data_IF_022427114278
#
_entry.id   IF_022427114278
#
_cell.length_a   1.000
_cell.length_b   1.000
_cell.length_c   1.000
_cell.angle_alpha   90.00
_cell.angle_beta   90.00
_cell.angle_gamma   90.00
#
_symmetry.space_group_name_H-M   'P 1'
#
loop_
_entity.id
_entity.type
_entity.pdbx_description
1 polymer ?
#
# COMPACT_ATOMS: atom_id res chain seq x y z
N UNK A 1 6.95 -3.56 9.11
CA UNK A 1 6.04 -4.06 9.76
C UNK A 1 5.00 -5.61 9.26
N UNK A 2 5.51 -6.33 7.85
CA UNK A 2 5.04 -7.42 7.22
C UNK A 2 5.38 -8.33 8.19
N UNK A 3 6.43 -8.17 9.19
CA UNK A 3 7.10 -9.72 9.56
C UNK A 3 6.05 -10.43 9.97
N UNK A 4 5.28 -10.24 10.89
CA UNK A 4 4.51 -11.37 11.55
C UNK A 4 3.35 -11.65 10.82
N UNK A 5 3.17 -11.30 9.14
CA UNK A 5 2.14 -12.01 8.12
C UNK A 5 2.73 -12.78 7.39
N UNK A 6 4.43 -12.18 7.13
CA UNK A 6 5.47 -13.18 6.54
C UNK A 6 5.43 -14.41 6.78
N UNK A 7 6.23 -14.22 8.72
CA UNK A 7 6.56 -15.37 9.26
C UNK A 7 4.76 -16.59 9.28
N UNK A 8 3.51 -15.66 9.46
CA UNK A 8 2.75 -16.95 9.41
C UNK A 8 2.36 -17.89 7.75
N UNK A 9 2.53 -17.05 6.84
CA UNK A 9 2.34 -17.18 5.47
C UNK A 9 3.72 -18.27 4.72
N UNK A 10 4.82 -18.38 5.77
CA UNK A 10 6.01 -19.20 5.71
C UNK A 10 5.54 -20.24 6.06
N UNK A 11 4.19 -20.36 7.32
CA UNK A 11 4.44 -21.45 8.64
C UNK A 11 3.54 -22.65 7.49
N UNK A 12 2.78 -21.85 6.79
CA UNK A 12 1.84 -22.48 5.95
C UNK A 12 2.22 -22.92 4.35
N UNK A 13 4.14 -22.76 4.43
CA UNK A 13 4.73 -23.34 2.88
C UNK A 13 4.55 -22.16 1.88
N UNK A 14 3.90 -21.01 2.30
CA UNK A 14 4.26 -19.99 0.92
C UNK A 14 5.43 -19.60 0.95
N UNK A 15 5.99 -19.31 0.04
CA UNK A 15 7.54 -18.40 0.04
C UNK A 15 6.93 -17.03 -0.30
N UNK A 16 7.38 -16.64 0.85
CA UNK A 16 7.50 -14.66 0.77
C UNK A 16 8.73 -14.40 0.16
N UNK A 17 8.46 -13.40 -0.36
CA UNK A 17 9.69 -12.03 -0.64
C UNK A 17 8.96 -10.90 -0.12
N UNK A 18 9.70 -9.82 0.60
CA UNK A 18 8.79 -8.60 0.91
C UNK A 18 10.22 -7.88 -0.45
N UNK A 19 9.11 -6.67 -0.40
CA UNK A 19 10.17 -5.42 -1.47
C UNK A 19 10.88 -4.29 -0.66
N UNK A 20 11.48 -3.96 -0.67
CA UNK A 20 12.22 -2.58 -0.05
C UNK A 20 12.13 -1.46 -0.94
N UNK A 21 10.78 -0.82 -0.81
CA UNK A 21 10.28 0.01 -1.46
C UNK A 21 11.85 1.40 -1.39
N UNK A 22 12.06 1.88 -2.43
CA UNK A 22 12.84 3.55 -1.88
C UNK A 22 12.07 4.75 -1.59
N UNK A 23 10.41 4.85 -1.99
CA UNK A 23 9.66 5.61 -1.51
C UNK A 23 9.85 7.10 -1.98
N UNK A 24 10.60 6.85 -3.37
CA UNK A 24 11.15 8.24 -3.97
C UNK A 24 10.21 8.83 -4.79
N UNK A 25 10.02 7.70 -5.99
CA UNK A 25 8.94 7.87 -7.14
C UNK A 25 8.06 6.96 -7.21
N UNK A 26 7.48 6.88 -7.96
CA UNK A 26 6.85 5.33 -8.18
C UNK A 26 7.33 4.55 -8.76
N UNK A 27 8.04 5.08 -10.33
CA UNK A 27 9.10 4.05 -11.32
C UNK A 27 9.89 3.34 -10.42
N UNK A 28 10.55 4.35 -9.16
CA UNK A 28 11.40 3.19 -8.47
C UNK A 28 10.80 2.39 -7.54
N UNK A 29 9.69 2.56 -6.90
CA UNK A 29 8.96 1.55 -6.55
C UNK A 29 8.33 0.50 -6.87
N UNK A 30 8.00 0.62 -8.54
CA UNK A 30 7.34 -0.18 -9.40
C UNK A 30 8.81 -1.06 -10.03
N UNK A 31 10.03 -0.47 -10.13
CA UNK A 31 11.30 -0.86 -10.13
C UNK A 31 12.00 -1.99 -9.36
N UNK A 32 11.88 -1.66 -8.07
CA UNK A 32 11.84 -2.53 -6.87
C UNK A 32 11.28 -3.70 -7.01
N UNK A 33 9.75 -3.29 -7.07
CA UNK A 33 8.80 -4.87 -7.37
C UNK A 33 9.02 -5.09 -8.36
N UNK A 34 9.54 -4.90 -9.46
CA UNK A 34 9.66 -5.74 -11.15
C UNK A 34 11.42 -6.48 -10.74
N UNK A 35 12.00 -5.73 -9.81
CA UNK A 35 13.16 -7.12 -9.70
C UNK A 35 12.98 -8.21 -8.86
N UNK A 36 12.10 -7.99 -7.70
CA UNK A 36 11.87 -8.98 -7.28
C UNK A 36 10.90 -9.89 -7.97
N UNK A 37 9.50 -9.97 -8.99
CA UNK A 37 8.87 -10.41 -9.26
C UNK A 37 10.26 -11.33 -10.40
N UNK A 38 10.91 -10.63 -10.99
CA UNK A 38 12.09 -11.11 -12.12
C UNK A 38 13.02 -12.49 -11.16
N UNK A 39 13.15 -12.39 -9.68
CA UNK A 39 13.46 -13.38 -9.20
C UNK A 39 12.78 -14.41 -8.31
N UNK A 40 11.62 -14.38 -8.63
CA UNK A 40 10.42 -15.04 -8.14
C UNK A 40 10.40 -16.65 -9.13
N UNK A 41 10.21 -18.17 -9.05
CA UNK A 41 10.96 -18.71 -9.57
C UNK A 41 9.68 -19.02 -10.49
N UNK A 42 8.62 -18.93 -10.17
CA UNK A 42 7.42 -18.37 -10.89
C UNK A 42 6.50 -17.62 -10.62
N UNK A 43 5.48 -17.93 -10.82
CA UNK A 43 3.98 -16.46 -10.77
C UNK A 43 3.70 -16.19 -9.04
N UNK A 44 3.58 -15.06 -9.36
CA UNK A 44 3.83 -13.95 -8.15
C UNK A 44 2.11 -14.09 -7.71
N UNK A 45 1.49 -13.75 -6.41
CA UNK A 45 0.59 -12.74 -6.21
C UNK A 45 1.24 -11.53 -5.49
N UNK A 46 0.84 -10.34 -6.27
CA UNK A 46 1.30 -8.60 -5.28
C UNK A 46 0.60 -8.57 -4.41
N UNK A 47 1.22 -7.94 -3.21
CA UNK A 47 0.36 -7.58 -1.87
C UNK A 47 0.35 -6.30 -1.57
N UNK A 48 -0.15 -5.39 -1.41
CA UNK A 48 0.26 -3.81 -1.57
C UNK A 48 -0.92 -3.41 -0.48
N UNK A 49 0.04 -2.48 0.48
CA UNK A 49 -0.79 -1.84 1.55
C UNK A 49 -0.35 -0.18 1.52
N UNK A 50 -1.32 0.28 1.83
CA UNK A 50 -1.54 1.80 1.34
C UNK A 50 -1.03 2.43 0.26
N UNK A 51 0.24 3.30 -0.09
CA UNK A 51 0.70 3.69 -1.06
C UNK A 51 1.33 2.41 -2.02
N UNK A 52 1.45 1.28 -1.55
CA UNK A 52 1.84 0.05 -1.93
C UNK A 52 0.64 -0.39 -3.04
N UNK A 53 -0.52 -0.48 -2.98
CA UNK A 53 -1.17 -0.52 -3.53
C UNK A 53 -1.11 0.31 -5.44
N UNK A 54 -1.05 1.40 -5.24
CA UNK A 54 -0.34 1.66 -6.28
C UNK A 54 0.39 1.25 -7.07
N UNK A 55 1.61 1.23 -6.24
CA UNK A 55 2.23 0.45 -6.59
C UNK A 55 2.49 -1.05 -7.66
N UNK A 56 1.55 -1.48 -6.74
CA UNK A 56 1.13 -3.06 -7.75
C UNK A 56 0.17 -3.18 -8.68
N UNK A 57 -0.49 -1.89 -8.43
CA UNK A 57 -1.24 -1.64 -9.95
C UNK A 57 -0.64 -1.60 -11.16
N UNK A 58 0.47 -0.98 -10.74
CA UNK A 58 1.56 -0.24 -12.09
C UNK A 58 2.56 -1.66 -11.98
N UNK A 59 3.36 -1.84 -11.49
CA UNK A 59 3.65 -3.37 -11.34
C UNK A 59 2.97 -4.46 -11.99
N UNK A 60 1.95 -4.63 -11.57
CA UNK A 60 0.97 -5.95 -12.02
C UNK A 60 0.97 -6.45 -13.89
N UNK A 61 1.46 -5.26 -14.84
CA UNK A 61 2.02 -5.62 -15.93
C UNK A 61 2.99 -6.55 -16.20
N UNK A 62 3.48 -7.41 -15.44
CA UNK A 62 4.59 -8.62 -15.65
C UNK A 62 3.63 -9.54 -15.38
N UNK A 63 3.90 -10.33 -16.82
CA UNK A 63 3.46 -11.75 -16.90
C UNK A 63 3.67 -12.61 -16.08
N UNK A 64 4.01 -12.48 -14.83
CA UNK A 64 4.54 -13.56 -13.88
C UNK A 64 3.29 -13.02 -12.78
N UNK A 65 2.96 -11.77 -12.92
CA UNK A 65 1.65 -11.77 -11.73
C UNK A 65 0.87 -12.32 -12.03
N UNK A 66 0.05 -13.32 -11.28
CA UNK A 66 -1.59 -13.79 -11.27
C UNK A 66 -2.62 -13.38 -10.54
N UNK A 67 -2.60 -12.63 -9.63
CA UNK A 67 -3.37 -12.04 -8.95
C UNK A 67 -2.57 -10.98 -7.81
N UNK A 68 -3.49 -9.77 -7.44
CA UNK A 68 -3.52 -8.74 -6.68
C UNK A 68 -4.05 -8.96 -5.29
N UNK A 69 -3.39 -8.27 -4.44
CA UNK A 69 -3.93 -8.12 -2.82
C UNK A 69 -4.18 -6.74 -2.33
N UNK A 70 -5.07 -6.03 -2.23
CA UNK A 70 -5.05 -4.41 -1.74
C UNK A 70 -5.17 -4.54 -0.32
N UNK A 71 -4.56 -4.25 0.82
CA UNK A 71 -4.34 -3.77 2.11
C UNK A 71 -4.74 -2.63 2.65
N UNK A 72 -5.85 -1.77 2.77
CA UNK A 72 -6.33 -0.66 3.16
C UNK A 72 -5.41 0.49 2.42
N UNK A 73 -5.56 0.18 0.77
CA UNK A 73 -4.65 0.48 -0.06
C UNK A 73 -5.36 1.70 -1.53
N UNK A 74 -4.41 2.17 -1.74
CA UNK A 74 -5.23 3.10 -2.74
C UNK A 74 -4.86 2.04 -4.22
N UNK A 75 -5.95 2.06 -5.23
CA UNK A 75 -5.58 1.45 -6.32
C UNK A 75 -5.95 2.26 -7.53
N UNK A 76 -5.55 3.33 -8.15
CA UNK A 76 -5.98 4.26 -9.08
C UNK A 76 -5.92 3.48 -10.28
N UNK A 77 -6.74 3.97 -11.43
CA UNK A 77 -7.09 3.80 -12.76
C UNK A 77 -6.13 4.87 -13.71
N UNK A 78 -5.96 4.24 -15.09
CA UNK A 78 -4.80 4.41 -15.69
C UNK A 78 -5.21 6.25 -15.84
N UNK A 79 -3.75 6.88 -15.85
CA UNK A 79 -4.04 8.59 -15.64
C UNK A 79 -4.60 8.99 -14.11
N UNK A 80 -4.69 7.98 -13.30
CA UNK A 80 -5.02 8.39 -12.46
C UNK A 80 -3.72 8.37 -11.28
N UNK A 81 -3.86 9.03 -10.03
CA UNK A 81 -2.74 9.18 -8.72
C UNK A 81 -3.02 8.52 -7.58
N UNK A 82 -2.24 8.41 -6.55
CA UNK A 82 -2.97 7.95 -5.13
C UNK A 82 -3.63 9.36 -4.36
N UNK A 83 -3.31 10.64 -5.02
CA UNK A 83 -3.58 11.76 -4.30
C UNK A 83 -5.53 12.14 -4.27
N UNK A 84 -5.69 11.32 -5.87
CA UNK A 84 -7.06 11.95 -6.40
C UNK A 84 -7.96 10.56 -6.07
N UNK A 85 -7.32 9.76 -5.58
CA UNK A 85 -8.35 8.44 -5.14
C UNK A 85 -8.97 9.19 -3.76
N UNK A 86 -8.58 10.29 -3.00
CA UNK A 86 -9.42 10.38 -1.71
C UNK A 86 -10.75 11.81 -1.86
N UNK A 87 -10.57 11.99 -2.97
CA UNK A 87 -11.67 13.26 -4.02
C UNK A 87 -13.11 12.58 -3.73
N UNK A 88 -13.98 13.80 -2.69
CA UNK A 88 -15.59 13.74 -2.69
C UNK A 88 -15.48 12.28 -1.51
N UNK A 89 -14.43 11.75 -0.59
CA UNK A 89 -14.60 10.88 0.61
C UNK A 89 -14.31 12.03 1.93
N UNK A 90 -14.40 11.97 3.36
CA UNK A 90 -14.07 12.11 4.18
C UNK A 90 -12.26 12.44 4.54
N UNK A 91 -11.78 12.91 4.42
CA UNK A 91 -10.24 12.99 4.74
C UNK A 91 -9.99 12.34 6.41
N UNK A 92 -9.43 11.47 6.29
CA UNK A 92 -8.87 10.68 7.55
C UNK A 92 -8.43 11.56 8.46
N UNK A 93 -8.31 11.16 9.69
CA UNK A 93 -7.82 11.64 11.03
C UNK A 93 -6.32 12.00 10.72
N UNK A 94 -5.88 10.68 10.67
CA UNK A 94 -4.09 10.82 10.52
C UNK A 94 -3.29 11.36 9.38
N UNK A 95 -4.38 11.41 8.40
CA UNK A 95 -3.98 12.10 7.10
C UNK A 95 -3.62 13.37 7.16
N UNK A 96 -4.37 14.41 7.92
CA UNK A 96 -4.71 15.91 8.59
C UNK A 96 -3.00 16.09 9.26
N UNK A 97 -2.59 14.87 9.83
CA UNK A 97 -1.59 15.58 10.37
C UNK A 97 -0.27 14.66 10.54
N UNK A 98 -0.40 14.52 8.93
CA UNK A 98 0.89 14.17 8.22
C UNK A 98 2.01 15.51 8.53
N UNK A 99 3.23 14.91 8.49
CA UNK A 99 4.27 16.04 9.08
C UNK A 99 4.96 15.96 7.38
N UNK A 100 5.61 16.87 7.07
CA UNK A 100 5.86 17.02 5.52
C UNK A 100 7.59 17.83 5.90
N UNK A 101 8.59 17.44 5.80
CA UNK A 101 9.89 17.72 6.11
C UNK A 101 11.07 17.50 4.42
N UNK A 102 11.26 18.90 3.79
CA UNK A 102 12.13 18.12 2.79
C UNK A 102 11.75 17.47 1.16
N UNK A 103 10.00 18.27 1.52
CA UNK A 103 9.59 17.50 0.18
C UNK A 103 9.21 15.82 0.63
N UNK A 104 9.13 15.15 2.11
CA UNK A 104 8.57 14.29 2.53
C UNK A 104 7.68 14.22 3.34
N UNK A 105 7.06 12.96 3.39
CA UNK A 105 5.83 12.71 4.18
C UNK A 105 6.15 11.49 5.40
N UNK A 106 6.16 12.15 6.63
CA UNK A 106 5.96 11.29 7.89
C UNK A 106 5.13 11.21 8.92
N UNK A 107 4.61 9.65 9.77
CA UNK A 107 4.32 10.34 10.67
C UNK A 107 4.59 10.77 12.15
N UNK A 108 4.21 11.74 13.07
CA UNK A 108 4.77 11.76 14.34
C UNK A 108 4.51 10.87 15.32
N UNK A 109 5.50 10.45 16.14
CA UNK A 109 4.72 9.34 17.30
C UNK A 109 3.46 9.44 17.59
N UNK A 110 2.72 10.67 18.10
CA UNK A 110 1.60 10.42 18.62
C UNK A 110 0.58 10.70 17.33
N UNK A 111 1.15 10.39 16.08
CA UNK A 111 -0.06 10.13 15.48
C UNK A 111 -0.06 8.66 15.01
N UNK A 112 1.45 7.79 15.29
CA UNK A 112 1.65 6.29 15.00
C UNK A 112 0.94 5.98 15.71
N UNK A 113 0.18 6.75 17.23
CA UNK A 113 0.30 6.10 18.43
C UNK A 113 -1.83 6.14 18.66
N UNK A 114 -1.96 7.28 17.57
CA UNK A 114 -3.87 7.44 17.59
C UNK A 114 -4.38 7.45 16.12
N UNK A 115 -3.53 7.12 15.04
CA UNK A 115 -3.96 7.09 13.82
C UNK A 115 -3.65 5.98 12.96
N UNK A 116 -2.56 5.36 12.88
CA UNK A 116 -1.79 4.28 12.33
C UNK A 116 -1.93 2.72 12.96
N UNK A 117 -1.59 3.01 14.18
CA UNK A 117 -1.36 2.06 15.14
C UNK A 117 -2.13 1.66 16.79
N UNK A 118 -3.02 2.68 16.27
CA UNK A 118 -3.77 2.86 17.70
C UNK A 118 -4.47 1.54 18.35
N UNK A 119 -4.36 0.29 17.81
CA UNK A 119 -4.64 -1.00 18.42
C UNK A 119 -4.10 -1.82 19.22
N UNK A 120 -2.20 -0.97 18.70
CA UNK A 120 -1.17 -2.08 19.34
C UNK A 120 -0.91 -1.52 20.87
N UNK A 121 -0.50 -2.45 21.78
CA UNK A 121 0.55 -2.25 22.59
C UNK A 121 1.44 -0.95 22.78
N UNK A 122 2.08 -0.52 23.69
CA UNK A 122 2.48 0.66 23.76
C UNK A 122 3.91 0.60 23.06
N UNK A 123 4.64 -0.36 23.55
CA UNK A 123 6.09 -0.85 22.78
C UNK A 123 5.90 -1.25 21.61
N UNK A 124 4.87 -1.96 20.77
CA UNK A 124 4.88 -1.88 19.30
C UNK A 124 4.11 -0.97 18.65
N UNK A 125 3.66 0.41 19.42
CA UNK A 125 3.98 1.78 18.69
C UNK A 125 5.13 1.92 18.80
N UNK A 126 5.55 1.98 18.72
CA UNK A 126 7.30 2.43 19.44
C UNK A 126 8.28 1.73 18.44
N UNK A 127 8.10 0.60 18.02
CA UNK A 127 8.85 -0.36 17.15
C UNK A 127 8.07 0.19 15.33
N UNK A 128 7.31 0.37 15.50
CA UNK A 128 6.08 1.22 14.20
C UNK A 128 6.69 2.09 13.82
N UNK A 129 7.10 3.66 14.99
CA UNK A 129 7.39 4.61 14.74
C UNK A 129 8.59 4.58 14.06
N UNK A 130 9.87 3.68 14.87
CA UNK A 130 11.01 3.86 14.75
C UNK A 130 11.37 3.26 13.72
N UNK A 131 10.89 2.18 12.80
CA UNK A 131 11.00 1.62 11.96
C UNK A 131 9.92 2.35 9.89
N UNK A 132 9.19 3.61 10.48
CA UNK A 132 9.24 3.98 9.57
C UNK A 132 9.89 4.65 8.45
N UNK A 133 9.18 4.94 6.95
CA UNK A 133 10.30 5.36 6.37
C UNK A 133 9.46 6.65 5.56
N UNK A 134 10.14 7.46 5.45
CA UNK A 134 9.08 8.78 5.01
C UNK A 134 9.38 8.73 3.30
N UNK A 135 7.72 9.49 2.92
CA UNK A 135 7.33 8.90 1.51
C UNK A 135 7.88 9.93 0.86
N UNK A 136 8.42 10.08 -0.49
CA UNK A 136 8.33 11.57 -1.16
C UNK A 136 6.95 11.69 -1.27
N UNK A 137 6.64 13.12 -0.92
CA UNK A 137 5.04 14.07 -1.47
C UNK A 137 5.02 14.03 -2.68
N UNK A 138 5.74 13.84 -3.36
CA UNK A 138 5.36 13.90 -4.75
C UNK A 138 5.08 12.98 -5.80
N UNK A 139 5.59 11.44 -5.14
CA UNK A 139 5.02 10.53 -5.77
C UNK A 139 3.85 9.99 -5.25
N UNK A 140 3.03 10.57 -4.66
CA UNK A 140 1.35 10.46 -4.37
C UNK A 140 1.05 11.10 -5.63
N UNK A 141 1.19 12.36 -6.69
CA UNK A 141 0.86 12.62 -7.92
C UNK A 141 1.11 12.22 -9.01
N UNK A 142 2.36 11.38 -8.77
CA UNK A 142 2.27 10.61 -10.24
C UNK A 142 1.10 9.89 -10.68
N UNK A 143 0.92 10.10 -11.93
CA UNK A 143 -0.29 9.09 -12.51
C UNK A 143 -0.01 7.77 -12.84
N UNK A 144 -0.07 6.56 -12.81
CA UNK A 144 0.34 5.39 -13.38
C UNK A 144 -0.54 5.31 -14.93
N UNK A 145 0.27 4.15 -15.87
CA UNK A 145 -0.06 4.12 -16.59
C UNK A 145 -0.41 2.94 -17.34
N UNK A 146 -0.55 1.83 -16.34
CA UNK A 146 -1.50 0.82 -16.30
C UNK A 146 -2.00 0.33 -15.19
N UNK A 147 -3.14 -0.42 -15.05
CA UNK A 147 -4.13 -0.58 -14.39
C UNK A 147 -4.07 -1.89 -14.23
N UNK A 148 -3.21 -2.98 -13.65
CA UNK A 148 -3.34 -4.74 -13.63
C UNK A 148 -4.52 -4.92 -12.83
N UNK A 149 -5.71 -4.29 -11.99
CA UNK A 149 -6.75 -4.92 -11.34
C UNK A 149 -7.92 -4.67 -12.66
N UNK A 150 -7.84 -4.54 -13.77
CA UNK A 150 -8.66 -4.36 -14.76
C UNK A 150 -8.52 -6.04 -15.65
N UNK A 151 -7.24 -6.85 -15.94
CA UNK A 151 -7.22 -7.79 -15.85
C UNK A 151 -6.64 -9.25 -15.19
N UNK A 152 -6.48 -8.74 -13.87
CA UNK A 152 -5.93 -9.61 -12.45
C UNK A 152 -7.14 -9.56 -11.59
N UNK A 153 -7.27 -10.70 -11.27
CA UNK A 153 -8.10 -11.37 -10.22
C UNK A 153 -7.29 -10.07 -8.84
N UNK A 154 -8.32 -9.68 -8.07
CA UNK A 154 -8.15 -8.67 -7.31
C UNK A 154 -8.90 -9.49 -5.77
N UNK A 155 -8.12 -9.47 -4.73
CA UNK A 155 -9.01 -9.25 -3.23
C UNK A 155 -8.25 -7.69 -2.61
N UNK A 156 -9.32 -7.18 -1.64
CA UNK A 156 -8.98 -6.53 -0.84
C UNK A 156 -9.60 -6.17 0.68
N UNK A 157 -8.65 -6.35 1.34
CA UNK A 157 -9.20 -6.29 2.87
C UNK A 157 -9.51 -4.77 3.52
N UNK A 158 -10.78 -4.69 3.94
CA UNK A 158 -10.54 -3.20 4.15
C UNK A 158 -10.84 -3.04 5.82
N UNK A 159 -10.17 -2.35 6.40
CA UNK A 159 -9.81 -2.13 7.34
C UNK A 159 -10.77 -0.91 7.92
N UNK A 160 -12.05 -1.46 8.60
CA UNK A 160 -13.16 -1.01 8.94
C UNK A 160 -13.32 0.58 9.99
N UNK A 161 -12.06 0.25 10.98
CA UNK A 161 -11.34 1.79 11.71
C UNK A 161 -10.04 2.16 11.32
N UNK A 162 -9.94 1.75 9.97
CA UNK A 162 -8.56 3.15 9.70
C UNK A 162 -9.51 4.29 9.98
N UNK A 163 -7.87 4.85 10.01
CA UNK A 163 -7.88 6.51 10.74
C UNK A 163 -6.60 7.27 9.67
N UNK A 164 -6.16 6.34 8.71
CA UNK A 164 -5.47 6.80 7.78
C UNK A 164 -5.90 6.82 6.39
N UNK A 165 -6.59 5.86 6.02
CA UNK A 165 -7.19 5.50 4.79
C UNK A 165 -8.94 5.25 5.25
N UNK A 166 -10.05 6.39 4.56
CA UNK A 166 -11.16 6.39 4.92
C UNK A 166 -11.51 4.97 4.80
N UNK A 167 -12.43 4.20 5.17
CA UNK A 167 -12.73 3.16 5.12
C UNK A 167 -13.72 3.33 3.91
N UNK A 168 -14.64 4.31 4.01
CA UNK A 168 -15.32 4.41 2.93
C UNK A 168 -15.01 4.34 1.48
N UNK A 169 -13.94 5.14 1.70
CA UNK A 169 -12.91 5.11 -0.28
C UNK A 169 -12.54 3.61 -0.29
N UNK A 170 -11.72 3.04 0.92
CA UNK A 170 -11.48 1.22 0.95
C UNK A 170 -12.65 0.76 0.19
N UNK A 171 -13.78 0.43 0.58
CA UNK A 171 -15.00 -0.02 0.06
C UNK A 171 -15.48 0.34 -1.05
N UNK A 172 -15.24 1.53 -1.66
CA UNK A 172 -15.58 2.19 -3.13
C UNK A 172 -14.65 1.55 -4.07
N UNK A 173 -13.16 1.81 -3.37
CA UNK A 173 -11.92 1.28 -4.23
C UNK A 173 -12.15 -0.08 -4.83
N UNK A 174 -12.66 -1.02 -3.35
CA UNK A 174 -12.85 -2.48 -4.18
C UNK A 174 -13.85 -3.00 -4.41
N UNK A 175 -15.21 -1.70 -4.60
CA UNK A 175 -16.58 -1.77 -5.57
C UNK A 175 -15.67 -1.67 -6.78
N UNK A 176 -15.13 -0.76 -7.04
CA UNK A 176 -14.78 -0.16 -8.54
C UNK A 176 -13.77 -1.10 -9.01
N UNK A 177 -12.75 -1.55 -8.46
CA UNK A 177 -12.36 -2.40 -9.14
C UNK A 177 -12.68 -3.63 -9.49
N UNK A 178 -13.51 -4.35 -8.55
CA UNK A 178 -14.39 -5.39 -8.58
C UNK A 178 -13.91 -6.77 -7.86
N UNK A 179 -12.82 -6.01 -7.01
CA UNK A 179 -12.25 -7.12 -6.28
C UNK A 179 -12.94 -7.51 -4.84
N UNK A 180 -12.83 -9.41 -4.68
CA UNK A 180 -13.39 -9.77 -3.36
C UNK A 180 -13.04 -9.43 -2.27
N UNK A 181 -14.28 -9.12 -1.30
CA UNK A 181 -14.00 -8.85 -0.35
C UNK A 181 -13.42 -9.77 1.05
#
# INVERSE_FOLDING_TARGET
SWDKVVARLQKRGLPVMTVDNPLTSLADDVAATQRAIAAAPGKVVLVGHSWGGTVITQAGRDPKVSALVYVAAFAPDVGQNSAQQGEGFPVAPGLQKLVESGGFLSLSAETVASDFAQDLKPAAVREVFAHQLPLKASALSEPIDFAAWQSLPSWYVVSRKDRMLSPKLQVATAQRIGAQL
#
